data_IF_078772148596
#
_entry.id   IF_078772148596
#
_cell.length_a   1.000
_cell.length_b   1.000
_cell.length_c   1.000
_cell.angle_alpha   90.00
_cell.angle_beta   90.00
_cell.angle_gamma   90.00
#
_symmetry.space_group_name_H-M   'P 1'
#
loop_
_entity.id
_entity.type
_entity.pdbx_description
1 polymer ?
#
# COMPACT_ATOMS: atom_id res chain seq x y z
N UNK A 1 29.41 59.59 59.39
CA UNK A 1 29.33 59.26 60.85
C UNK A 1 28.29 58.00 60.35
N UNK A 2 28.87 56.73 60.51
CA UNK A 2 29.21 56.02 61.90
C UNK A 2 31.03 55.30 61.19
N UNK A 3 31.79 55.47 62.30
CA UNK A 3 32.91 54.77 62.22
C UNK A 3 33.12 52.98 62.86
N UNK A 4 33.92 52.54 62.42
CA UNK A 4 34.56 51.48 63.30
C UNK A 4 35.34 50.16 63.02
N UNK A 5 36.23 49.85 62.43
CA UNK A 5 37.19 49.32 63.23
C UNK A 5 37.45 47.75 63.37
N UNK A 6 38.09 46.68 62.45
CA UNK A 6 38.93 46.28 63.49
C UNK A 6 40.16 45.24 62.38
N UNK A 7 41.58 46.01 61.73
CA UNK A 7 42.52 45.12 62.51
C UNK A 7 42.91 43.63 62.48
N UNK A 8 43.29 43.19 61.97
CA UNK A 8 45.20 42.91 61.93
C UNK A 8 45.24 41.20 61.71
N UNK A 9 45.91 40.75 60.67
CA UNK A 9 47.11 39.76 60.49
C UNK A 9 46.63 38.14 61.40
N UNK A 10 47.02 37.18 60.47
CA UNK A 10 47.88 36.34 60.70
C UNK A 10 47.99 35.31 59.62
N UNK A 11 49.34 35.64 58.92
CA UNK A 11 49.69 34.05 57.74
C UNK A 11 50.49 32.89 58.76
N UNK A 12 49.89 31.82 58.19
CA UNK A 12 50.49 30.53 59.03
C UNK A 12 50.36 29.83 57.33
N UNK A 13 51.13 29.05 57.13
CA UNK A 13 52.09 27.69 56.08
C UNK A 13 51.49 27.27 56.32
N UNK A 14 51.02 25.97 55.41
CA UNK A 14 51.90 24.39 55.31
C UNK A 14 50.92 23.83 53.59
N UNK A 15 52.07 23.27 53.52
CA UNK A 15 52.35 22.45 51.65
C UNK A 15 51.41 21.87 51.79
N UNK A 16 51.49 21.34 49.95
CA UNK A 16 50.08 21.28 49.32
C UNK A 16 50.13 19.51 49.32
N UNK A 17 48.50 19.48 49.22
CA UNK A 17 48.05 18.34 48.57
C UNK A 17 47.64 17.83 47.40
N UNK A 18 48.05 17.00 46.65
CA UNK A 18 46.90 16.24 45.16
C UNK A 18 45.57 15.66 45.55
N UNK A 19 45.42 15.40 44.16
CA UNK A 19 43.85 14.16 44.38
C UNK A 19 42.74 15.66 44.37
N UNK A 20 42.39 15.53 42.68
CA UNK A 20 41.25 15.81 42.36
C UNK A 20 40.93 15.41 40.45
N UNK A 21 41.87 14.36 40.28
CA UNK A 21 42.47 13.94 38.94
C UNK A 21 41.59 12.40 38.59
N UNK A 22 41.31 12.01 39.80
CA UNK A 22 41.26 10.27 39.45
C UNK A 22 39.68 10.14 39.97
N UNK A 23 39.00 11.05 40.25
CA UNK A 23 37.97 10.68 40.45
C UNK A 23 36.74 10.83 39.28
N UNK A 24 37.05 12.46 38.65
CA UNK A 24 36.41 12.51 37.08
C UNK A 24 36.30 11.82 36.35
N UNK A 25 37.34 10.60 36.29
CA UNK A 25 37.42 9.54 34.92
C UNK A 25 36.46 8.54 35.23
N UNK A 26 36.55 7.84 36.61
CA UNK A 26 35.71 6.99 37.38
C UNK A 26 34.16 7.10 36.92
N UNK A 27 33.68 8.46 37.21
CA UNK A 27 32.32 8.81 36.59
C UNK A 27 32.02 8.82 35.34
N UNK A 28 33.28 9.36 34.45
CA UNK A 28 32.74 9.26 33.19
C UNK A 28 32.67 8.17 31.96
N UNK A 29 32.98 7.19 32.68
CA UNK A 29 33.83 5.89 32.01
C UNK A 29 32.39 4.81 32.52
N UNK A 30 31.79 5.27 33.79
CA UNK A 30 30.23 4.68 34.15
C UNK A 30 29.11 4.63 33.71
N UNK A 31 29.29 6.28 33.18
CA UNK A 31 28.47 7.05 31.98
C UNK A 31 28.37 6.20 30.88
N UNK A 32 29.68 5.96 30.10
CA UNK A 32 29.68 5.91 28.77
C UNK A 32 29.50 4.01 28.86
N UNK A 33 29.65 3.32 29.69
CA UNK A 33 29.43 2.23 29.69
C UNK A 33 27.52 1.81 29.89
N UNK A 34 27.37 2.63 30.37
CA UNK A 34 25.66 2.18 30.84
C UNK A 34 25.43 2.46 29.45
N UNK A 35 25.55 4.05 28.47
CA UNK A 35 24.82 4.02 27.74
C UNK A 35 24.89 3.06 26.33
N UNK A 36 26.35 2.62 26.58
CA UNK A 36 26.73 0.89 25.53
C UNK A 36 25.74 0.08 25.36
N UNK A 37 25.40 -0.42 26.98
CA UNK A 37 24.89 -1.30 27.68
C UNK A 37 23.28 -1.38 27.07
N UNK A 38 22.82 -0.28 27.67
CA UNK A 38 21.35 0.36 27.42
C UNK A 38 21.12 0.60 25.51
N UNK A 39 22.14 0.80 24.49
CA UNK A 39 21.98 0.54 23.45
C UNK A 39 22.06 -0.34 22.91
N UNK A 40 23.05 -1.47 23.28
CA UNK A 40 23.58 -2.86 23.06
C UNK A 40 22.18 -3.69 23.44
N UNK A 41 21.53 -3.31 24.52
CA UNK A 41 19.56 -3.71 24.82
C UNK A 41 18.96 -3.56 23.72
N UNK A 42 18.87 -2.29 23.34
CA UNK A 42 18.15 -1.79 22.81
C UNK A 42 18.17 -2.02 21.21
N UNK A 43 19.64 -2.79 20.94
CA UNK A 43 19.80 -2.86 19.48
C UNK A 43 19.36 -4.37 19.32
N UNK A 44 19.48 -5.44 20.74
CA UNK A 44 19.28 -6.76 20.84
C UNK A 44 17.34 -7.11 20.69
N UNK A 45 17.01 -6.09 21.37
CA UNK A 45 15.47 -6.00 21.96
C UNK A 45 14.97 -5.89 19.87
N UNK A 46 15.16 -4.65 19.76
CA UNK A 46 15.02 -4.44 18.41
C UNK A 46 15.58 -5.97 17.03
N UNK A 47 16.57 -6.52 17.18
CA UNK A 47 16.83 -7.34 16.25
C UNK A 47 16.02 -8.59 16.85
N UNK A 48 15.47 -8.77 18.34
CA UNK A 48 14.42 -9.76 18.24
C UNK A 48 12.88 -9.53 17.89
N UNK A 49 12.96 -8.62 17.83
CA UNK A 49 11.67 -8.21 16.61
C UNK A 49 11.17 -8.60 16.06
N UNK A 50 12.66 -7.99 15.22
CA UNK A 50 13.11 -8.27 13.60
C UNK A 50 12.97 -9.80 13.13
N UNK A 51 12.91 -10.69 14.66
CA UNK A 51 12.68 -12.03 14.52
C UNK A 51 11.26 -12.79 14.77
N UNK A 52 10.58 -12.34 14.92
CA UNK A 52 9.49 -12.85 15.57
C UNK A 52 8.16 -12.42 14.68
N UNK A 53 8.54 -11.67 13.75
CA UNK A 53 7.39 -11.63 12.28
C UNK A 53 7.41 -12.06 11.44
N UNK A 54 6.30 -13.50 11.41
CA UNK A 54 6.52 -14.26 9.94
C UNK A 54 5.55 -13.25 9.18
N UNK A 55 5.89 -12.92 7.95
CA UNK A 55 5.31 -12.50 6.78
C UNK A 55 4.94 -13.72 5.37
N UNK A 56 3.92 -12.63 4.77
CA UNK A 56 3.87 -13.88 3.32
C UNK A 56 5.25 -13.44 2.53
N UNK A 57 5.78 -14.92 1.98
CA UNK A 57 7.83 -14.53 0.97
C UNK A 57 7.12 -15.19 0.50
N UNK A 58 6.15 -15.98 -0.07
CA UNK A 58 5.80 -16.67 -1.38
C UNK A 58 4.12 -17.36 -1.36
N UNK A 59 3.43 -16.54 -2.52
CA UNK A 59 2.03 -17.29 -3.40
C UNK A 59 2.64 -18.18 -4.51
N UNK A 60 1.50 -18.96 -4.66
CA UNK A 60 1.41 -20.36 -5.73
C UNK A 60 0.04 -20.48 -6.22
N UNK A 61 -0.30 -21.02 -7.03
CA UNK A 61 -1.55 -21.05 -7.65
C UNK A 61 -1.38 -22.77 -8.23
N UNK A 62 -2.20 -23.58 -7.41
CA UNK A 62 -2.87 -25.01 -8.11
C UNK A 62 -4.30 -24.50 -8.97
N UNK A 63 -4.26 -25.42 -10.31
CA UNK A 63 -4.83 -26.24 -10.84
C UNK A 63 -5.81 -27.30 -11.02
N UNK A 64 -4.97 -28.45 -10.19
CA UNK A 64 -5.05 -29.70 -9.95
C UNK A 64 -4.58 -30.45 -8.64
N UNK A 65 -5.37 -31.50 -8.26
CA UNK A 65 -5.14 -31.90 -6.94
C UNK A 65 -3.83 -32.35 -6.63
N UNK A 66 -2.81 -32.77 -7.51
CA UNK A 66 -1.53 -33.18 -7.32
C UNK A 66 -0.83 -31.68 -7.08
N UNK A 67 -1.24 -30.80 -7.60
CA UNK A 67 -0.20 -29.43 -6.72
C UNK A 67 -1.13 -28.88 -5.97
N UNK A 68 -2.27 -29.23 -5.71
CA UNK A 68 -2.50 -28.76 -4.14
C UNK A 68 -1.90 -29.76 -2.58
N UNK A 69 -1.70 -30.99 -3.49
CA UNK A 69 -0.97 -31.97 -2.54
C UNK A 69 0.52 -31.60 -2.11
N UNK A 70 0.83 -31.11 -3.44
CA UNK A 70 2.65 -30.64 -2.71
C UNK A 70 2.52 -29.64 -2.42
N UNK A 71 1.94 -28.16 -2.58
CA UNK A 71 1.98 -27.19 -1.92
C UNK A 71 1.41 -27.63 -0.24
N UNK A 72 0.35 -28.22 0.30
CA UNK A 72 0.53 -28.92 1.47
C UNK A 72 2.07 -29.15 2.02
N UNK A 73 2.28 -30.16 1.64
CA UNK A 73 3.39 -30.83 1.89
C UNK A 73 4.39 -30.19 1.93
N UNK A 74 4.80 -28.48 1.12
CA UNK A 74 5.47 -27.67 1.75
C UNK A 74 5.43 -26.43 2.31
N UNK A 75 3.86 -26.99 3.05
CA UNK A 75 3.57 -25.82 3.91
C UNK A 75 2.95 -24.65 4.02
N UNK A 76 2.28 -24.54 2.15
CA UNK A 76 1.50 -23.09 2.00
C UNK A 76 0.10 -23.57 2.09
N UNK A 77 -0.20 -22.31 3.08
CA UNK A 77 -1.69 -21.95 3.30
C UNK A 77 -2.79 -22.06 2.41
N UNK A 78 -3.46 -22.56 2.17
CA UNK A 78 -4.71 -22.80 0.82
C UNK A 78 -5.57 -21.26 1.28
N UNK A 79 -6.25 -20.70 0.03
CA UNK A 79 -7.36 -19.81 0.47
C UNK A 79 -8.52 -20.65 -0.26
N UNK A 80 -9.27 -20.89 0.50
CA UNK A 80 -10.46 -21.68 0.37
C UNK A 80 -11.18 -20.95 -0.20
N UNK A 81 -11.19 -20.25 -1.91
CA UNK A 81 -12.22 -19.56 -2.97
C UNK A 81 -11.42 -20.06 -4.55
N UNK A 82 -12.59 -21.20 -4.77
CA UNK A 82 -12.39 -21.05 -6.30
C UNK A 82 -12.19 -20.18 -7.28
N UNK A 83 -10.88 -19.56 -7.81
CA UNK A 83 -11.11 -18.55 -8.70
C UNK A 83 -12.07 -18.45 -9.49
N UNK A 84 -12.17 -19.58 -10.17
CA UNK A 84 -13.03 -19.35 -11.30
C UNK A 84 -14.61 -19.84 -10.92
N UNK A 85 -14.86 -20.02 -9.65
CA UNK A 85 -16.37 -20.15 -8.90
C UNK A 85 -17.37 -19.78 -9.81
N UNK A 86 -18.42 -20.36 -9.95
CA UNK A 86 -19.37 -20.13 -10.90
C UNK A 86 -19.64 -20.41 -12.24
N UNK A 87 -18.45 -20.48 -12.67
CA UNK A 87 -18.44 -21.08 -14.61
C UNK A 87 -18.51 -22.61 -14.75
N UNK A 88 -18.66 -22.70 -15.49
CA UNK A 88 -19.03 -24.74 -15.68
C UNK A 88 -17.78 -24.75 -16.00
N UNK A 89 -15.94 -24.68 -15.75
CA UNK A 89 -15.31 -25.28 -15.65
C UNK A 89 -15.12 -26.22 -14.71
N UNK A 90 -14.33 -27.65 -15.46
CA UNK A 90 -13.86 -28.43 -14.28
C UNK A 90 -12.58 -28.48 -14.04
N UNK A 91 -11.69 -27.26 -14.24
CA UNK A 91 -10.26 -26.75 -13.76
C UNK A 91 -10.77 -25.84 -12.59
N UNK A 92 -10.57 -26.72 -11.00
CA UNK A 92 -10.34 -25.66 -9.97
C UNK A 92 -8.99 -24.84 -9.78
N UNK A 93 -9.08 -23.38 -9.69
CA UNK A 93 -8.27 -22.58 -9.51
C UNK A 93 -7.77 -22.17 -8.14
N UNK A 94 -6.90 -22.70 -7.01
CA UNK A 94 -6.88 -22.17 -5.51
C UNK A 94 -5.29 -21.34 -5.77
N UNK A 95 -5.90 -20.15 -4.63
CA UNK A 95 -4.43 -19.40 -4.33
C UNK A 95 -4.01 -19.95 -3.03
N UNK A 96 -2.83 -19.99 -3.37
CA UNK A 96 -1.70 -20.22 -1.74
C UNK A 96 -0.52 -19.22 -1.34
N UNK A 97 -0.68 -19.40 -0.16
CA UNK A 97 0.46 -18.27 1.01
C UNK A 97 1.24 -19.52 1.55
N UNK A 98 2.71 -18.64 1.28
CA UNK A 98 3.62 -19.60 2.67
C UNK A 98 3.76 -18.10 3.52
N UNK A 99 3.90 -18.50 4.65
CA UNK A 99 4.42 -17.03 5.76
C UNK A 99 5.79 -17.86 6.05
N UNK A 100 6.90 -16.97 6.38
CA UNK A 100 8.38 -17.08 6.13
C UNK A 100 8.99 -15.68 7.09
N UNK A 101 10.00 -16.17 7.03
CA UNK A 101 11.27 -14.68 7.58
C UNK A 101 12.37 -14.66 6.20
N UNK A 102 11.94 -14.93 5.06
CA UNK A 102 12.82 -14.91 3.82
C UNK A 102 12.12 -13.52 3.35
N UNK A 103 12.50 -13.29 2.38
CA UNK A 103 12.59 -11.80 1.58
C UNK A 103 10.72 -11.39 1.70
N UNK A 104 10.61 -10.53 2.32
CA UNK A 104 8.36 -10.02 2.34
C UNK A 104 7.97 -9.62 0.77
N UNK A 105 6.81 -9.96 0.67
CA UNK A 105 6.05 -9.92 -0.72
C UNK A 105 5.87 -8.62 -0.05
N UNK A 106 6.10 -7.63 -1.06
CA UNK A 106 5.31 -6.39 -0.34
C UNK A 106 4.31 -5.68 -1.45
N UNK A 107 4.28 -6.35 -2.73
CA UNK A 107 3.15 -6.03 -3.61
C UNK A 107 2.89 -6.74 -4.33
N UNK A 108 1.52 -6.85 -4.71
CA UNK A 108 0.95 -7.91 -5.64
C UNK A 108 0.16 -7.11 -7.00
N UNK A 109 0.45 -7.69 -8.12
CA UNK A 109 0.10 -6.69 -9.03
C UNK A 109 -0.89 -7.82 -9.79
N UNK A 110 -1.53 -7.48 -11.11
CA UNK A 110 -2.20 -8.37 -12.08
C UNK A 110 -1.83 -7.79 -13.57
N UNK A 111 -1.68 -8.73 -14.85
CA UNK A 111 -2.11 -8.19 -15.51
C UNK A 111 -3.18 -9.30 -16.45
N UNK A 112 -4.21 -8.35 -17.35
CA UNK A 112 -4.49 -8.64 -18.52
C UNK A 112 -4.45 -8.23 -19.94
N UNK A 113 -3.44 -7.58 -20.16
CA UNK A 113 -2.66 -7.52 -21.07
C UNK A 113 -1.44 -7.88 -21.46
N UNK A 114 -0.69 -8.38 -22.78
CA UNK A 114 0.36 -8.11 -22.77
C UNK A 114 1.28 -7.02 -22.57
N UNK A 115 1.19 -5.65 -22.80
CA UNK A 115 1.77 -4.29 -22.32
C UNK A 115 1.80 -4.23 -21.06
N UNK A 116 1.00 -4.96 -20.39
CA UNK A 116 1.33 -5.30 -18.64
C UNK A 116 1.86 -5.67 -18.19
N UNK A 117 2.09 -6.71 -18.74
CA UNK A 117 3.23 -7.81 -18.12
C UNK A 117 4.71 -7.45 -18.79
N UNK A 118 4.52 -7.25 -20.08
CA UNK A 118 6.17 -6.08 -19.97
C UNK A 118 6.52 -5.42 -18.91
N UNK A 119 5.70 -4.44 -18.99
CA UNK A 119 5.69 -3.60 -17.35
C UNK A 119 6.45 -4.45 -16.20
N UNK A 120 5.62 -5.15 -15.84
CA UNK A 120 5.65 -5.72 -14.79
C UNK A 120 6.80 -6.15 -14.60
N UNK A 121 7.35 -7.44 -15.74
CA UNK A 121 8.74 -8.04 -16.09
C UNK A 121 9.88 -7.26 -16.12
N UNK A 122 9.86 -5.78 -16.44
CA UNK A 122 10.81 -4.97 -16.83
C UNK A 122 11.48 -4.15 -15.63
N UNK A 123 10.12 -3.67 -14.70
CA UNK A 123 10.12 -3.54 -13.69
C UNK A 123 10.13 -4.31 -11.99
N UNK A 124 10.72 -5.66 -13.09
CA UNK A 124 11.68 -6.97 -11.62
C UNK A 124 10.47 -7.54 -11.17
N UNK A 125 8.81 -7.37 -11.17
CA UNK A 125 8.23 -8.34 -10.41
C UNK A 125 8.34 -10.24 -11.38
N UNK A 126 8.08 -10.80 -10.08
CA UNK A 126 7.95 -12.08 -10.75
C UNK A 126 6.04 -12.63 -10.87
N UNK A 127 6.69 -12.99 -11.97
CA UNK A 127 5.31 -13.76 -12.82
C UNK A 127 4.80 -15.23 -11.81
N UNK A 128 3.71 -15.35 -11.62
CA UNK A 128 2.99 -16.89 -11.63
C UNK A 128 2.24 -16.56 -12.84
N UNK A 129 3.06 -18.20 -13.77
CA UNK A 129 2.86 -18.19 -14.99
C UNK A 129 1.49 -19.09 -15.14
N UNK A 130 0.61 -18.79 -14.12
CA UNK A 130 -0.86 -19.39 -14.60
C UNK A 130 -1.74 -18.67 -14.77
N UNK A 131 -2.79 -18.86 -15.69
CA UNK A 131 -4.33 -18.05 -16.05
C UNK A 131 -5.22 -18.05 -14.44
N UNK A 132 -4.99 -17.57 -14.19
CA UNK A 132 -6.33 -17.08 -12.93
C UNK A 132 -7.83 -17.26 -12.78
N UNK A 133 -8.08 -17.34 -14.36
CA UNK A 133 -9.14 -17.80 -15.39
C UNK A 133 -9.29 -19.31 -15.78
N UNK A 134 -8.04 -19.98 -15.58
CA UNK A 134 -8.11 -21.35 -16.45
C UNK A 134 -9.48 -22.58 -16.78
N UNK A 135 -9.46 -22.39 -17.96
CA UNK A 135 -10.62 -23.32 -17.91
C UNK A 135 -12.14 -22.75 -18.17
N UNK A 136 -11.66 -21.49 -18.48
CA UNK A 136 -12.78 -20.69 -18.76
C UNK A 136 -12.75 -19.92 -20.09
N UNK A 137 -13.75 -19.15 -20.64
CA UNK A 137 -13.73 -18.13 -21.60
C UNK A 137 -13.12 -16.64 -21.50
N UNK A 138 -12.99 -16.46 -19.93
CA UNK A 138 -12.54 -15.27 -19.54
C UNK A 138 -11.42 -14.56 -19.84
N UNK A 139 -10.98 -13.55 -19.06
CA UNK A 139 -10.35 -12.74 -19.55
C UNK A 139 -8.82 -13.80 -18.60
N UNK A 140 -7.88 -13.58 -19.79
CA UNK A 140 -6.42 -14.05 -19.35
C UNK A 140 -5.64 -13.34 -17.84
N UNK A 141 -5.71 -13.49 -16.90
CA UNK A 141 -5.25 -12.83 -15.94
C UNK A 141 -4.07 -13.36 -14.90
N UNK A 142 -2.67 -12.96 -15.41
CA UNK A 142 -1.55 -13.23 -14.78
C UNK A 142 -1.45 -12.44 -12.83
N UNK A 143 -0.91 -12.88 -12.10
CA UNK A 143 -0.57 -12.55 -10.36
C UNK A 143 0.79 -12.41 -10.88
N UNK A 144 1.46 -11.11 -10.21
CA UNK A 144 2.48 -10.71 -10.37
C UNK A 144 2.72 -9.99 -8.82
N UNK A 145 4.55 -10.28 -8.55
CA UNK A 145 4.25 -10.12 -6.96
C UNK A 145 5.86 -9.62 -6.97
N UNK A 146 5.89 -8.64 -6.32
CA UNK A 146 7.36 -8.03 -5.64
C UNK A 146 7.80 -8.21 -4.43
N UNK A 147 8.83 -9.05 -4.31
CA UNK A 147 9.70 -9.39 -3.01
C UNK A 147 10.69 -8.11 -2.78
N UNK A 148 10.96 -7.96 -1.24
CA UNK A 148 12.18 -7.32 -0.82
C UNK A 148 11.70 -6.10 -0.17
N UNK A 149 12.32 -5.53 0.86
CA UNK A 149 12.40 -4.42 2.17
C UNK A 149 12.91 -3.19 1.45
N UNK A 150 11.99 -2.20 1.24
CA UNK A 150 12.34 -1.12 1.40
C UNK A 150 11.96 -0.26 2.61
N UNK A 151 12.49 0.46 3.69
CA UNK A 151 12.11 1.09 4.82
C UNK A 151 10.77 1.89 5.23
N UNK A 152 10.74 2.15 3.01
CA UNK A 152 9.91 3.67 3.65
C UNK A 152 8.33 3.53 2.67
N UNK A 153 8.33 2.56 1.76
CA UNK A 153 7.62 2.26 0.51
C UNK A 153 6.99 0.63 0.58
N UNK A 154 7.85 0.00 0.85
CA UNK A 154 7.74 -1.42 0.68
C UNK A 154 7.23 -1.97 1.73
N UNK A 155 5.36 -2.08 2.33
CA UNK A 155 5.56 -2.66 3.70
C UNK A 155 4.99 -3.72 3.18
N UNK A 156 5.63 -5.01 4.33
CA UNK A 156 5.54 -6.24 4.52
C UNK A 156 4.01 -6.61 4.15
N UNK A 157 3.45 -7.66 3.39
CA UNK A 157 2.69 -8.18 3.44
C UNK A 157 1.93 -9.62 4.48
N UNK A 158 1.11 -9.20 5.23
CA UNK A 158 1.10 -10.20 6.27
C UNK A 158 -0.23 -11.41 6.42
N UNK A 159 -1.18 -10.83 5.57
CA UNK A 159 -1.93 -12.00 5.10
C UNK A 159 -2.62 -11.44 3.62
N UNK A 160 -3.40 -12.85 3.60
CA UNK A 160 -4.17 -12.72 1.88
C UNK A 160 -5.59 -13.27 2.38
N UNK A 161 -6.43 -12.42 1.91
CA UNK A 161 -7.94 -13.29 1.23
C UNK A 161 -8.99 -12.81 0.38
N UNK A 162 -9.80 -13.47 0.08
CA UNK A 162 -10.49 -13.44 -0.92
C UNK A 162 -12.15 -13.35 -0.66
N UNK A 163 -12.93 -12.69 -1.32
CA UNK A 163 -14.50 -12.11 -1.31
C UNK A 163 -14.98 -12.57 -2.63
N UNK A 164 -15.90 -13.21 -2.37
CA UNK A 164 -16.99 -13.77 -3.53
C UNK A 164 -18.25 -12.96 -3.40
N UNK A 165 -18.62 -12.09 -1.90
CA UNK A 165 -19.62 -12.08 -1.58
C UNK A 165 -19.61 -10.18 -1.45
N UNK A 166 -20.42 -9.18 -2.08
CA UNK A 166 -20.23 -7.99 -1.93
C UNK A 166 -20.44 -7.31 -0.38
N UNK A 167 -20.61 -8.28 0.26
CA UNK A 167 -21.66 -7.75 1.73
C UNK A 167 -20.30 -7.97 2.53
N UNK A 168 -19.69 -8.95 2.58
CA UNK A 168 -17.91 -8.80 3.47
C UNK A 168 -16.90 -7.90 2.60
N UNK A 169 -17.37 -6.96 1.89
CA UNK A 169 -16.33 -6.15 1.41
C UNK A 169 -15.98 -5.33 2.34
N UNK A 170 -17.31 -4.79 2.82
CA UNK A 170 -17.79 -3.62 3.97
C UNK A 170 -16.61 -4.21 5.39
N UNK A 171 -16.59 -4.85 5.54
CA UNK A 171 -16.17 -5.79 6.75
C UNK A 171 -14.44 -5.57 6.57
N UNK A 172 -14.49 -6.22 5.50
CA UNK A 172 -13.02 -6.88 4.86
C UNK A 172 -12.42 -4.60 5.11
N UNK A 173 -12.91 -3.84 4.53
CA UNK A 173 -12.02 -2.10 4.75
C UNK A 173 -12.07 -2.07 6.15
N UNK A 174 -12.92 -1.94 7.18
CA UNK A 174 -13.05 -1.87 8.67
C UNK A 174 -11.73 -2.83 9.31
N UNK A 175 -11.72 -3.72 8.58
CA UNK A 175 -10.58 -4.38 9.61
C UNK A 175 -8.87 -4.32 8.83
N UNK A 176 -9.00 -2.94 8.00
CA UNK A 176 -7.98 -1.98 8.05
C UNK A 176 -7.19 -3.35 6.19
N UNK A 177 -8.04 -4.11 5.67
CA UNK A 177 -7.76 -4.61 4.43
C UNK A 177 -7.40 -3.64 3.10
N UNK A 178 -6.86 -4.12 2.27
CA UNK A 178 -6.26 -3.14 1.03
C UNK A 178 -7.27 -4.16 -0.12
N UNK A 179 -7.78 -3.21 -0.42
CA UNK A 179 -8.29 -3.60 -1.77
C UNK A 179 -7.63 -4.13 -2.88
N UNK A 180 -7.73 -4.86 -3.51
CA UNK A 180 -7.00 -4.95 -5.12
C UNK A 180 -8.18 -4.35 -6.40
N UNK A 181 -8.33 -3.80 -7.10
CA UNK A 181 -9.31 -3.41 -8.43
C UNK A 181 -9.82 -4.41 -9.12
N UNK A 182 -8.82 -5.67 -8.97
CA UNK A 182 -8.96 -6.41 -10.47
C UNK A 182 -9.60 -7.00 -9.74
N UNK A 183 -11.08 -7.35 -10.84
CA UNK A 183 -11.91 -8.33 -10.93
C UNK A 183 -11.63 -9.96 -11.09
N UNK A 184 -10.61 -10.53 -10.22
CA UNK A 184 -10.25 -11.86 -10.66
C UNK A 184 -10.75 -12.94 -11.39
N UNK A 185 -12.40 -13.02 -11.69
CA UNK A 185 -13.07 -13.60 -12.45
C UNK A 185 -13.61 -12.61 -13.96
N UNK A 186 -12.90 -11.86 -13.93
CA UNK A 186 -13.12 -11.01 -15.41
C UNK A 186 -13.54 -11.67 -16.81
N UNK A 187 -14.21 -11.52 -17.16
CA UNK A 187 -14.50 -11.61 -18.12
C UNK A 187 -15.69 -12.80 -18.52
N UNK A 188 -15.81 -13.16 -17.50
CA UNK A 188 -16.58 -14.38 -17.24
C UNK A 188 -18.34 -13.70 -16.61
N UNK A 189 -19.07 -14.51 -16.84
CA UNK A 189 -20.65 -14.26 -16.97
C UNK A 189 -21.05 -13.88 -15.11
N UNK A 190 -20.34 -14.19 -13.89
CA UNK A 190 -20.63 -14.66 -12.98
C UNK A 190 -19.82 -14.03 -11.95
N UNK A 191 -19.77 -13.94 -10.02
CA UNK A 191 -19.34 -13.15 -9.19
C UNK A 191 -17.78 -12.33 -9.38
N UNK A 192 -17.89 -11.70 -8.61
CA UNK A 192 -16.69 -11.18 -8.68
C UNK A 192 -15.72 -11.33 -7.44
N UNK A 193 -14.56 -11.81 -7.53
CA UNK A 193 -13.84 -12.45 -6.75
C UNK A 193 -12.77 -11.34 -6.74
N UNK A 194 -12.70 -10.86 -5.61
CA UNK A 194 -11.42 -9.87 -5.04
C UNK A 194 -10.74 -10.09 -3.72
N UNK A 195 -9.23 -9.87 -4.40
CA UNK A 195 -8.20 -10.22 -3.34
C UNK A 195 -7.96 -8.87 -2.58
N UNK A 196 -7.57 -9.62 -1.54
CA UNK A 196 -7.43 -8.40 -0.35
C UNK A 196 -6.32 -8.66 0.34
N UNK A 197 -5.64 -7.58 0.79
CA UNK A 197 -4.02 -8.09 1.09
C UNK A 197 -4.02 -7.33 2.79
N UNK A 198 -3.33 -7.81 3.85
CA UNK A 198 -3.20 -6.92 4.81
C UNK A 198 -2.04 -6.62 5.19
N UNK A 199 -1.43 -5.92 5.62
CA UNK A 199 0.03 -4.93 5.44
C UNK A 199 0.39 -5.26 7.38
N UNK A 200 1.30 -5.39 7.18
CA UNK A 200 1.78 -6.37 8.55
C UNK A 200 2.06 -4.31 9.16
N UNK A 201 1.94 -3.67 9.13
CA UNK A 201 1.89 -2.44 9.73
C UNK A 201 1.30 -1.68 8.84
N UNK A 202 0.26 -0.55 9.67
CA UNK A 202 -0.40 0.01 9.56
C UNK A 202 -0.05 1.27 8.98
N UNK A 203 -0.45 1.63 7.45
CA UNK A 203 0.12 2.54 5.99
C UNK A 203 -1.34 3.33 5.65
N UNK A 204 -0.40 4.46 5.63
CA UNK A 204 -1.15 5.81 4.96
C UNK A 204 -0.83 5.91 3.84
N UNK A 205 -1.65 6.27 2.80
CA UNK A 205 -1.14 6.96 1.43
C UNK A 205 -0.69 8.25 1.50
N UNK A 206 0.44 8.68 1.08
CA UNK A 206 1.51 9.54 0.93
C UNK A 206 1.32 9.97 -0.57
N UNK A 207 0.64 9.92 -1.35
CA UNK A 207 0.85 10.43 -2.72
C UNK A 207 0.02 9.36 -3.71
N UNK A 208 -0.34 10.05 -4.81
CA UNK A 208 -1.24 9.68 -6.17
C UNK A 208 -1.04 9.91 -7.45
N UNK A 209 -0.74 9.61 -7.97
CA UNK A 209 -0.59 9.71 -9.62
C UNK A 209 -1.16 9.33 -10.81
N UNK A 210 -1.16 9.60 -12.09
CA UNK A 210 -1.81 8.75 -13.15
C UNK A 210 -0.73 8.83 -14.14
N UNK A 211 -0.78 8.03 -15.16
CA UNK A 211 -0.28 8.09 -15.99
C UNK A 211 -0.86 7.14 -17.37
N UNK A 212 -0.27 8.41 -18.65
CA UNK A 212 -0.74 7.39 -19.79
C UNK A 212 0.29 6.71 -20.86
N UNK A 213 1.02 6.80 -20.50
CA UNK A 213 2.63 5.86 -21.14
C UNK A 213 3.16 4.92 -20.04
N UNK A 214 3.56 3.59 -21.26
CA UNK A 214 4.54 2.88 -20.48
C UNK A 214 6.03 3.34 -19.78
N UNK A 215 6.78 3.98 -20.45
CA UNK A 215 7.90 4.71 -19.32
C UNK A 215 7.90 4.97 -17.97
N UNK A 216 6.47 5.71 -17.77
CA UNK A 216 6.15 6.26 -16.71
C UNK A 216 6.22 4.95 -15.53
N UNK A 217 5.15 3.96 -15.77
CA UNK A 217 4.91 2.87 -15.29
C UNK A 217 5.73 2.06 -14.05
N UNK A 218 7.25 1.97 -15.25
CA UNK A 218 8.59 1.68 -14.82
C UNK A 218 9.07 2.46 -13.44
N UNK A 219 9.01 3.66 -13.64
CA UNK A 219 9.32 4.57 -12.71
C UNK A 219 8.49 5.17 -11.75
N UNK A 220 7.07 4.64 -12.17
CA UNK A 220 6.42 4.68 -10.46
C UNK A 220 6.76 3.07 -9.85
N UNK A 221 6.37 2.40 -10.85
CA UNK A 221 7.59 1.04 -9.70
C UNK A 221 8.14 1.00 -9.26
N UNK A 222 9.40 1.49 -9.36
CA UNK A 222 10.77 1.66 -8.80
C UNK A 222 10.90 2.33 -7.49
N UNK A 223 9.48 3.55 -7.73
CA UNK A 223 9.22 4.71 -6.61
C UNK A 223 8.53 4.32 -5.77
N UNK A 224 8.06 2.65 -5.63
CA UNK A 224 7.07 2.34 -4.57
C UNK A 224 5.69 2.48 -4.33
N UNK A 225 5.36 2.73 -5.99
CA UNK A 225 3.98 2.68 -5.85
C UNK A 225 3.47 1.97 -6.16
N UNK A 226 1.84 1.79 -6.19
CA UNK A 226 1.16 0.70 -6.16
C UNK A 226 -0.21 1.26 -7.26
N UNK A 227 -0.37 -0.05 -8.24
CA UNK A 227 -1.18 1.11 -9.65
C UNK A 227 -2.23 0.01 -9.11
N UNK A 228 -3.36 0.87 -9.18
CA UNK A 228 -4.91 0.45 -9.26
C UNK A 228 -5.06 -0.14 -10.38
N UNK A 229 -5.08 -2.03 -10.43
CA UNK A 229 -5.10 -2.56 -11.41
C UNK A 229 -6.69 -2.45 -12.42
N UNK A 230 -6.86 -1.55 -12.44
CA UNK A 230 -8.55 -1.40 -13.16
C UNK A 230 -7.90 0.20 -14.44
N UNK A 231 -8.40 -0.94 -15.64
CA UNK A 231 -8.45 0.26 -16.53
C UNK A 231 -9.43 1.13 -16.49
N UNK A 232 -9.31 2.82 -16.16
CA UNK A 232 -10.27 3.53 -15.97
C UNK A 232 -10.39 4.29 -17.23
N UNK A 233 -10.15 4.00 -18.21
CA UNK A 233 -10.63 4.15 -19.93
C UNK A 233 -11.03 3.17 -20.19
N UNK A 234 -12.01 2.34 -19.34
CA UNK A 234 -12.57 0.72 -19.67
C UNK A 234 -13.78 1.01 -20.66
N UNK A 235 -13.77 0.30 -22.13
CA UNK A 235 -14.97 0.13 -22.88
C UNK A 235 -15.28 1.72 -23.30
N UNK A 236 -14.18 2.83 -23.62
CA UNK A 236 -14.30 3.95 -24.08
C UNK A 236 -13.34 4.59 -25.15
N UNK A 237 -12.52 3.28 -25.57
CA UNK A 237 -11.87 3.78 -26.73
C UNK A 237 -10.25 4.03 -26.83
N UNK A 238 -9.89 4.61 -25.63
CA UNK A 238 -8.91 5.06 -25.44
C UNK A 238 -7.77 4.21 -25.08
N UNK A 239 -6.74 4.93 -24.44
CA UNK A 239 -5.67 3.98 -24.55
C UNK A 239 -5.40 4.12 -23.00
N UNK A 240 -5.10 2.82 -22.35
CA UNK A 240 -5.50 2.59 -21.20
C UNK A 240 -4.73 3.66 -20.02
N UNK A 241 -5.84 3.41 -18.99
CA UNK A 241 -4.99 4.85 -18.24
C UNK A 241 -4.98 4.14 -16.42
N UNK A 242 -3.91 3.98 -15.92
CA UNK A 242 -4.26 3.87 -14.17
C UNK A 242 -3.75 4.86 -13.30
N UNK A 243 -4.59 4.73 -12.15
CA UNK A 243 -4.35 5.73 -10.78
C UNK A 243 -3.26 4.77 -10.38
N UNK A 244 -2.22 5.53 -9.31
CA UNK A 244 -1.69 4.78 -8.79
C UNK A 244 -1.04 6.02 -7.46
N UNK A 245 -1.17 4.79 -6.31
CA UNK A 245 -0.64 5.47 -5.38
C UNK A 245 0.47 5.03 -4.39
N UNK A 246 1.47 5.86 -3.60
CA UNK A 246 1.96 5.43 -2.95
C UNK A 246 1.88 5.26 -1.53
N UNK A 247 2.27 4.02 -0.42
CA UNK A 247 1.89 4.24 0.89
C UNK A 247 3.45 4.26 1.64
N UNK A 248 3.12 4.57 3.27
CA UNK A 248 4.37 5.09 3.93
C UNK A 248 3.60 4.38 5.22
N UNK A 249 4.52 4.08 6.06
CA UNK A 249 4.45 4.01 7.94
C UNK A 249 4.05 5.28 8.82
N UNK A 250 4.92 6.73 7.60
CA UNK A 250 5.43 7.61 8.25
C UNK A 250 4.25 8.30 8.49
N UNK A 251 3.94 8.89 9.50
CA UNK A 251 2.98 10.05 9.63
C UNK A 251 2.79 11.20 9.44
N UNK A 252 3.66 11.55 8.49
CA UNK A 252 4.22 12.82 7.24
C UNK A 252 3.99 12.94 6.07
N UNK A 253 3.26 14.00 5.42
CA UNK A 253 2.94 14.19 3.91
C UNK A 253 1.65 13.54 3.62
N UNK A 254 0.94 12.81 4.39
CA UNK A 254 -0.10 11.96 4.35
C UNK A 254 -1.03 12.68 3.59
N UNK A 255 -1.73 11.81 2.34
CA UNK A 255 -3.38 12.48 2.01
C UNK A 255 -4.72 12.87 2.99
N UNK A 256 -5.22 13.46 2.68
CA UNK A 256 -6.25 13.67 3.64
C UNK A 256 -8.13 13.73 3.24
N UNK A 257 -7.63 14.13 2.23
CA UNK A 257 -8.95 14.32 1.20
C UNK A 257 -8.72 13.91 -0.51
N UNK A 258 -9.37 13.41 -1.28
CA UNK A 258 -9.53 13.12 -2.89
C UNK A 258 -10.71 13.41 -3.23
N UNK A 259 -10.65 13.93 -4.28
CA UNK A 259 -12.04 14.32 -5.22
C UNK A 259 -11.81 14.30 -6.31
N UNK A 260 -12.38 14.37 -7.94
CA UNK A 260 -12.09 14.29 -9.11
C UNK A 260 -13.17 15.62 -9.82
N UNK A 261 -12.76 16.50 -11.01
CA UNK A 261 -13.61 17.14 -11.81
C UNK A 261 -13.91 16.56 -12.68
N UNK A 262 -15.01 17.09 -13.52
CA UNK A 262 -15.41 17.02 -14.81
C UNK A 262 -15.70 17.74 -15.44
N UNK A 263 -15.27 19.23 -15.52
CA UNK A 263 -15.59 20.18 -16.31
C UNK A 263 -14.58 21.56 -15.14
N UNK A 264 -14.63 22.02 -16.04
CA UNK A 264 -13.60 23.64 -15.61
C UNK A 264 -14.14 24.48 -14.28
N UNK A 265 -15.68 24.61 -14.15
CA UNK A 265 -15.83 25.21 -13.17
C UNK A 265 -15.70 24.10 -11.40
N UNK A 266 -15.33 22.64 -11.78
CA UNK A 266 -15.30 22.10 -10.45
C UNK A 266 -13.45 22.10 -10.43
N UNK A 267 -12.51 22.33 -11.59
CA UNK A 267 -11.55 22.61 -11.85
C UNK A 267 -10.66 23.83 -10.46
N UNK A 268 -11.93 24.67 -11.01
CA UNK A 268 -11.73 26.15 -10.47
C UNK A 268 -11.99 26.33 -8.97
N UNK A 269 -13.16 24.81 -8.52
CA UNK A 269 -13.37 25.33 -7.26
C UNK A 269 -12.65 24.51 -6.07
N UNK A 270 -12.25 23.47 -6.94
CA UNK A 270 -11.36 22.39 -6.26
C UNK A 270 -9.82 23.48 -5.70
N UNK A 271 -9.63 24.14 -7.22
CA UNK A 271 -8.31 24.98 -7.12
C UNK A 271 -8.49 25.90 -5.42
N UNK A 272 -9.28 26.36 -5.89
CA UNK A 272 -9.93 27.52 -4.94
C UNK A 272 -9.73 27.28 -2.95
N UNK A 273 -10.20 25.96 -2.96
CA UNK A 273 -10.28 24.94 -2.47
C UNK A 273 -8.80 24.37 -1.84
N UNK A 274 -7.92 24.57 -2.14
CA UNK A 274 -6.10 24.20 -2.06
C UNK A 274 -6.28 22.74 -2.34
N UNK A 275 -7.26 22.18 -3.15
CA UNK A 275 -6.78 20.82 -3.50
C UNK A 275 -5.60 21.00 -4.58
N UNK A 276 -4.79 20.08 -5.07
CA UNK A 276 -3.48 19.76 -5.58
C UNK A 276 -4.20 18.44 -6.82
N UNK A 277 -3.88 18.91 -8.26
CA UNK A 277 -4.32 18.63 -8.99
C UNK A 277 -3.13 17.32 -9.37
N UNK A 278 -3.85 15.98 -9.61
CA UNK A 278 -2.77 14.82 -10.34
C UNK A 278 -3.01 15.27 -11.99
N UNK A 279 -1.40 15.59 -12.63
CA UNK A 279 -1.38 16.32 -13.75
C UNK A 279 -1.97 15.47 -14.90
N UNK A 280 -3.15 14.64 -15.13
CA UNK A 280 -2.77 13.64 -16.03
C UNK A 280 -5.15 13.83 -16.33
N UNK A 281 -5.18 13.51 -17.46
CA UNK A 281 -6.75 13.86 -17.81
C UNK A 281 -7.03 11.96 -17.66
N UNK A 282 -7.37 11.63 -17.02
CA UNK A 282 -8.55 10.91 -17.12
C UNK A 282 -8.53 10.43 -18.15
N UNK A 283 -9.50 10.95 -19.31
CA UNK A 283 -10.19 10.67 -19.95
C UNK A 283 -9.21 10.81 -21.61
N UNK A 284 -8.13 11.00 -21.41
CA UNK A 284 -7.09 11.41 -22.40
C UNK A 284 -6.80 10.56 -24.10
N UNK A 285 -7.49 10.75 -24.98
CA UNK A 285 -7.62 9.73 -26.30
C UNK A 285 -8.52 9.01 -26.25
N UNK A 286 -9.78 9.68 -25.28
CA UNK A 286 -11.12 9.47 -25.98
C UNK A 286 -12.16 10.26 -26.29
N UNK A 287 -13.50 10.47 -26.57
CA UNK A 287 -14.15 11.16 -27.02
C UNK A 287 -14.87 12.05 -25.84
N UNK A 288 -14.49 11.64 -24.39
CA UNK A 288 -14.71 12.23 -23.56
C UNK A 288 -14.96 13.66 -23.07
N UNK A 289 -15.55 13.95 -21.79
CA UNK A 289 -15.26 15.36 -21.10
C UNK A 289 -13.27 15.13 -20.32
N UNK A 290 -12.81 16.33 -20.42
CA UNK A 290 -11.41 15.95 -19.60
C UNK A 290 -11.75 15.87 -18.19
N UNK A 291 -11.24 14.68 -17.36
CA UNK A 291 -11.61 14.36 -16.24
C UNK A 291 -9.97 14.67 -15.01
N UNK A 292 -10.12 14.95 -14.24
CA UNK A 292 -8.63 15.57 -13.31
C UNK A 292 -9.24 14.70 -12.07
N UNK A 293 -8.21 14.22 -11.10
CA UNK A 293 -8.16 13.48 -9.70
C UNK A 293 -7.46 14.29 -9.09
N UNK A 294 -7.72 14.74 -8.08
CA UNK A 294 -7.67 15.77 -7.09
C UNK A 294 -7.21 15.29 -5.69
N UNK A 295 -6.06 15.76 -4.84
CA UNK A 295 -5.95 15.38 -3.02
C UNK A 295 -5.64 16.33 -2.72
N UNK A 296 -5.43 16.43 -0.93
CA UNK A 296 -5.46 17.41 -0.28
C UNK A 296 -4.05 16.70 0.73
N UNK A 297 -3.33 17.29 1.32
CA UNK A 297 -2.44 16.85 2.49
C UNK A 297 -2.77 17.40 4.05
N UNK A 298 -3.48 18.31 3.79
CA UNK A 298 -4.05 19.33 5.10
C UNK A 298 -5.26 18.85 5.43
N UNK A 299 -5.38 18.61 6.81
CA UNK A 299 -6.03 17.86 7.80
C UNK A 299 -5.76 17.29 8.75
N UNK A 300 -6.89 16.27 9.06
CA UNK A 300 -6.52 15.52 10.70
C UNK A 300 -6.84 13.48 9.97
N UNK A 301 -7.43 12.94 9.36
CA UNK A 301 -7.32 12.04 8.85
C UNK A 301 -7.10 11.86 8.03
N UNK A 302 -5.85 10.79 7.53
CA UNK A 302 -5.23 9.99 6.83
C UNK A 302 -6.04 9.38 6.17
N UNK A 303 -6.21 9.02 4.82
CA UNK A 303 -6.21 8.58 3.67
C UNK A 303 -5.70 6.92 4.20
N UNK A 304 -6.13 5.72 4.17
CA UNK A 304 -5.76 4.50 4.06
C UNK A 304 -6.51 3.76 3.40
N UNK A 305 -7.41 4.02 2.48
CA UNK A 305 -7.87 3.08 1.41
C UNK A 305 -7.87 4.07 0.19
N UNK A 306 -7.61 3.54 -0.92
CA UNK A 306 -8.09 3.99 -2.02
C UNK A 306 -8.35 3.01 -3.14
N UNK A 307 -9.47 3.27 -3.86
CA UNK A 307 -9.94 1.80 -4.79
C UNK A 307 -11.36 2.13 -5.74
N UNK A 308 -11.11 1.97 -6.81
CA UNK A 308 -11.56 2.08 -8.04
C UNK A 308 -12.99 1.06 -8.14
N UNK A 309 -14.09 1.26 -8.62
CA UNK A 309 -15.44 0.69 -8.64
C UNK A 309 -16.59 1.08 -9.96
N UNK A 310 -17.14 0.54 -10.54
CA UNK A 310 -18.21 0.20 -11.30
C UNK A 310 -19.50 0.72 -10.83
N UNK A 311 -20.00 0.71 -9.84
CA UNK A 311 -21.25 0.65 -8.60
C UNK A 311 -20.94 2.44 -7.95
N UNK A 312 -21.64 2.87 -7.89
CA UNK A 312 -21.98 4.43 -7.82
C UNK A 312 -22.73 4.19 -7.12
N UNK A 313 -24.24 3.60 -6.21
CA UNK A 313 -24.71 3.17 -5.37
C UNK A 313 -24.97 3.88 -4.16
N UNK A 314 -25.75 4.05 -3.67
CA UNK A 314 -25.71 4.90 -1.97
C UNK A 314 -25.63 3.33 -1.14
N UNK A 315 -26.23 2.60 -1.47
CA UNK A 315 -26.44 1.42 -0.47
C UNK A 315 -25.12 0.19 -0.57
N UNK A 316 -24.37 0.64 -1.37
CA UNK A 316 -23.10 0.14 -1.38
C UNK A 316 -22.31 -0.29 -0.33
N UNK A 317 -21.96 -1.87 0.13
CA UNK A 317 -20.99 -2.20 1.28
C UNK A 317 -19.53 -1.17 1.21
N UNK A 318 -19.53 -0.28 0.63
CA UNK A 318 -18.54 1.01 1.05
C UNK A 318 -18.32 2.00 2.06
N UNK A 319 -19.73 1.84 1.75
CA UNK A 319 -20.36 3.87 2.09
C UNK A 319 -20.55 2.84 3.80
N UNK A 320 -21.13 2.07 4.00
CA UNK A 320 -20.53 1.43 5.23
C UNK A 320 -19.82 0.86 6.25
N UNK A 321 -18.66 0.63 5.33
CA UNK A 321 -17.21 0.61 6.07
C UNK A 321 -16.71 2.15 5.93
N UNK A 322 -17.52 3.06 5.74
CA UNK A 322 -16.97 4.80 6.02
C UNK A 322 -15.94 4.96 5.15
N UNK A 323 -15.86 4.49 3.51
CA UNK A 323 -15.23 5.28 2.45
C UNK A 323 -16.54 5.93 1.68
N UNK A 324 -15.22 7.29 1.52
CA UNK A 324 -16.19 8.42 0.99
C UNK A 324 -16.27 8.51 -0.59
N UNK A 325 -17.50 8.16 -0.99
CA UNK A 325 -17.76 8.10 -2.38
C UNK A 325 -17.42 9.26 -3.41
N UNK A 326 -16.58 9.84 -4.37
CA UNK A 326 -15.97 10.32 -5.48
C UNK A 326 -17.25 10.76 -6.58
N UNK A 327 -18.14 11.14 -6.26
CA UNK A 327 -19.25 11.08 -6.81
C UNK A 327 -19.41 11.53 -7.94
N UNK A 328 -18.18 11.18 -9.13
CA UNK A 328 -18.11 11.43 -10.71
C UNK A 328 -17.78 10.51 -11.22
N UNK A 329 -18.46 10.42 -12.53
CA UNK A 329 -18.24 9.07 -13.47
C UNK A 329 -16.81 9.64 -13.87
N UNK A 330 -15.83 8.45 -13.97
CA UNK A 330 -14.23 8.88 -14.37
C UNK A 330 -14.21 9.09 -16.25
N UNK A 331 -15.36 8.19 -16.83
CA UNK A 331 -15.57 8.28 -17.99
C UNK A 331 -16.65 9.36 -18.44
N UNK A 332 -16.57 10.08 -17.58
CA UNK A 332 -18.12 11.16 -17.98
C UNK A 332 -17.95 11.96 -19.65
N UNK A 333 -19.08 11.54 -20.24
CA UNK A 333 -19.25 12.36 -21.79
C UNK A 333 -18.18 11.04 -22.72
N UNK A 334 -17.79 10.09 -22.33
CA UNK A 334 -17.50 8.99 -23.71
C UNK A 334 -19.01 7.50 -23.21
N UNK A 335 -18.58 6.90 -24.17
CA UNK A 335 -19.43 5.53 -23.91
C UNK A 335 -18.65 4.45 -23.02
N UNK A 336 -17.61 4.62 -22.36
CA UNK A 336 -16.25 3.91 -21.60
C UNK A 336 -17.82 3.06 -20.40
N UNK A 337 -17.17 2.65 -19.77
CA UNK A 337 -17.86 1.81 -18.20
C UNK A 337 -17.83 3.12 -17.28
N UNK A 338 -19.18 3.32 -16.36
CA UNK A 338 -18.74 4.38 -15.21
C UNK A 338 -18.19 3.31 -14.55
N UNK A 339 -17.36 4.63 -13.94
CA UNK A 339 -15.98 4.25 -12.88
C UNK A 339 -16.20 5.09 -12.08
N UNK A 340 -15.92 4.90 -10.95
CA UNK A 340 -16.13 5.36 -9.54
C UNK A 340 -15.07 5.42 -8.99
N UNK A 341 -14.41 6.36 -8.01
CA UNK A 341 -13.58 6.61 -7.07
C UNK A 341 -13.84 6.71 -5.56
N UNK A 342 -13.04 5.72 -4.73
CA UNK A 342 -13.24 5.44 -3.28
C UNK A 342 -12.31 6.35 -2.69
N UNK A 343 -12.29 6.60 -1.04
CA UNK A 343 -11.59 6.51 0.09
C UNK A 343 -11.82 6.59 0.93
N UNK A 344 -10.62 5.58 2.07
CA UNK A 344 -11.38 5.92 3.14
C UNK A 344 -10.21 6.27 4.15
N UNK A 345 -10.60 6.08 5.62
CA UNK A 345 -9.57 7.11 6.42
C UNK A 345 -9.63 6.37 7.77
#
# INVERSE_FOLDING_TARGET
MYKRDIQLFNVKTLSPREDTFTQRRHFHQRRLSRTEEELNITDTCLQRHKMASKYITEIAISTSPEREQELRDQGFHMINVNLNQGTSSTTIVYMWFRMGNGEPITRVQFSFTDAMKDDLKKSRFTELPVNLNSGTDGDVIHLWYSSGASPKYNIPIGDLFLTTDENEKATQFKLGWERLPCNLNRGNSRDFITLWLKRKSETYICDVAATISFPEHINLFNEGYIRLDEDLNRDSGGNPIFLWYRQSTEMDGWLTEMNASIDHKQDSSLRKRGFTVVNVNLNEGTSGKPVMVWFKKEGSLPIKALTVTSNNKEDCPYMEAGLILIDKNLNAGNNGMPLYLWYGN
#
